data_IF_282374392129
#
_entry.id   IF_282374392129
#
_cell.length_a   1.000
_cell.length_b   1.000
_cell.length_c   1.000
_cell.angle_alpha   90.00
_cell.angle_beta   90.00
_cell.angle_gamma   90.00
#
_symmetry.space_group_name_H-M   'P 1'
#
loop_
_entity.id
_entity.type
_entity.pdbx_description
1 polymer ?
#
# COMPACT_ATOMS: atom_id res chain seq x y z
N UNK A 1 10.18 13.78 -13.01
CA UNK A 1 11.50 13.82 -12.79
C UNK A 1 12.23 12.31 -13.21
N UNK A 2 12.95 12.21 -13.86
CA UNK A 2 13.25 10.82 -14.47
C UNK A 2 14.81 10.75 -13.86
N UNK A 3 14.85 10.83 -12.62
CA UNK A 3 15.67 10.57 -11.75
C UNK A 3 15.13 9.43 -10.95
N UNK A 4 14.64 7.89 -11.21
CA UNK A 4 14.33 7.09 -10.36
C UNK A 4 15.67 6.54 -9.10
N UNK A 5 15.03 6.49 -7.82
CA UNK A 5 16.29 5.77 -6.93
C UNK A 5 14.83 4.74 -6.42
N UNK A 6 15.51 3.76 -5.93
CA UNK A 6 15.05 2.58 -5.03
C UNK A 6 13.74 3.28 -3.67
N UNK A 7 12.82 2.68 -3.44
CA UNK A 7 12.01 2.87 -2.20
C UNK A 7 12.54 3.16 -0.80
N UNK A 8 13.34 2.56 -0.74
CA UNK A 8 13.93 2.48 0.40
C UNK A 8 15.58 3.58 0.66
N UNK A 9 15.54 4.02 -0.52
CA UNK A 9 16.14 5.45 -0.39
C UNK A 9 15.36 6.64 -0.29
N UNK A 10 13.71 6.58 -0.95
CA UNK A 10 13.08 7.40 -0.70
C UNK A 10 12.72 7.50 0.69
N UNK A 11 12.37 6.19 1.94
CA UNK A 11 12.43 6.35 2.85
C UNK A 11 13.54 7.17 4.27
N UNK A 12 15.06 6.76 3.51
CA UNK A 12 16.04 7.15 3.96
C UNK A 12 15.64 8.86 3.84
N UNK A 13 15.69 9.30 3.08
CA UNK A 13 15.43 10.88 2.71
C UNK A 13 14.57 11.55 3.42
N UNK A 14 13.38 10.80 3.65
CA UNK A 14 12.03 11.48 3.93
C UNK A 14 12.23 11.63 5.33
N UNK A 15 12.99 10.62 6.39
CA UNK A 15 13.32 10.09 7.47
C UNK A 15 14.52 11.83 7.92
N UNK A 16 15.58 11.90 7.12
CA UNK A 16 16.70 13.06 6.85
C UNK A 16 15.54 14.32 6.78
N UNK A 17 14.80 14.46 5.64
CA UNK A 17 13.77 15.47 5.84
C UNK A 17 12.73 15.72 7.19
N UNK A 18 12.28 14.58 7.80
CA UNK A 18 11.53 14.66 8.40
C UNK A 18 12.60 15.17 9.65
N UNK A 19 13.67 15.14 10.23
CA UNK A 19 14.55 15.53 11.02
C UNK A 19 15.03 16.82 10.90
N UNK A 20 15.03 17.11 9.74
CA UNK A 20 15.22 18.83 9.57
C UNK A 20 14.04 19.56 10.32
N UNK A 21 12.84 19.35 9.34
CA UNK A 21 11.75 19.83 9.23
C UNK A 21 11.05 20.06 11.06
N UNK A 22 11.38 18.95 11.72
CA UNK A 22 11.13 18.81 13.41
C UNK A 22 11.96 19.59 13.80
N UNK A 23 13.26 20.28 13.29
CA UNK A 23 13.99 20.56 14.20
C UNK A 23 14.82 19.30 15.29
N UNK A 24 14.93 18.32 14.85
CA UNK A 24 15.22 17.11 15.85
C UNK A 24 16.43 16.96 15.24
N UNK A 25 17.41 16.26 16.11
CA UNK A 25 18.83 15.68 15.86
C UNK A 25 18.79 14.06 16.33
N UNK A 26 18.94 13.39 15.26
CA UNK A 26 19.54 11.74 15.77
C UNK A 26 20.55 11.65 15.13
N UNK A 27 20.85 10.33 16.09
CA UNK A 27 22.16 10.06 15.84
C UNK A 27 22.15 9.12 14.38
N UNK A 28 22.99 8.61 13.60
CA UNK A 28 23.11 7.49 12.72
C UNK A 28 22.72 6.19 13.23
N UNK A 29 22.91 5.85 14.40
CA UNK A 29 22.61 4.52 14.93
C UNK A 29 20.88 4.65 14.95
N UNK A 30 20.24 5.54 15.50
CA UNK A 30 18.46 5.67 15.84
C UNK A 30 18.24 5.74 14.59
N UNK A 31 18.62 6.68 13.38
CA UNK A 31 18.14 6.71 11.87
C UNK A 31 18.31 5.22 11.83
N UNK A 32 19.05 4.07 11.83
CA UNK A 32 19.44 3.17 10.88
C UNK A 32 18.40 2.37 11.59
N UNK A 33 18.32 2.27 13.41
CA UNK A 33 17.32 1.17 13.98
C UNK A 33 15.62 1.59 13.58
N UNK A 34 15.35 3.00 13.23
CA UNK A 34 14.57 3.81 12.75
C UNK A 34 13.47 2.48 11.32
N UNK A 35 15.00 2.91 10.32
CA UNK A 35 15.13 1.95 9.08
C UNK A 35 14.34 0.50 9.04
N UNK A 36 15.59 0.04 10.21
CA UNK A 36 15.37 -1.47 10.54
C UNK A 36 14.06 -1.95 10.88
N UNK A 37 13.08 -1.32 12.06
CA UNK A 37 11.82 -1.15 12.68
C UNK A 37 11.38 -0.93 11.69
N UNK A 38 11.25 0.14 10.57
CA UNK A 38 10.08 0.56 9.40
C UNK A 38 10.29 -0.95 8.20
N UNK A 39 11.25 -1.91 8.35
CA UNK A 39 11.29 -3.55 7.81
C UNK A 39 10.85 -4.38 8.38
N UNK A 40 10.08 -4.19 9.62
CA UNK A 40 9.75 -5.14 10.42
C UNK A 40 8.18 -4.55 11.49
N UNK A 41 7.29 -3.82 10.65
CA UNK A 41 6.49 -3.16 11.35
C UNK A 41 5.14 -4.42 11.26
N UNK A 42 4.79 -4.37 12.36
CA UNK A 42 3.43 -5.49 12.59
C UNK A 42 2.47 -4.75 11.99
N UNK A 43 1.62 -6.07 11.96
CA UNK A 43 0.10 -5.85 10.99
C UNK A 43 -1.14 -4.91 12.22
N UNK A 44 -1.58 -4.66 11.72
CA UNK A 44 -2.98 -3.90 12.46
C UNK A 44 -3.80 -5.30 12.97
N UNK A 45 -4.17 -5.01 13.49
CA UNK A 45 -5.10 -6.30 14.38
C UNK A 45 -6.25 -6.72 13.44
N UNK A 46 -6.25 -5.84 12.76
CA UNK A 46 -7.86 -6.05 11.73
C UNK A 46 -7.51 -7.01 10.45
N UNK A 47 -6.14 -6.46 10.10
CA UNK A 47 -5.81 -6.99 8.84
C UNK A 47 -5.90 -8.80 8.66
N UNK A 48 -5.31 -9.42 9.75
CA UNK A 48 -5.46 -11.02 9.56
C UNK A 48 -6.98 -11.60 9.55
N UNK A 49 -7.98 -11.16 10.06
CA UNK A 49 -9.23 -11.35 10.14
C UNK A 49 -9.86 -11.07 9.26
N UNK A 50 -9.64 -9.37 8.08
CA UNK A 50 -10.14 -9.44 7.02
C UNK A 50 -9.87 -10.42 6.10
N UNK A 51 -8.49 -10.64 6.08
CA UNK A 51 -7.67 -11.08 4.85
C UNK A 51 -8.23 -12.59 4.94
N UNK A 52 -8.16 -13.48 6.15
CA UNK A 52 -9.02 -14.45 6.38
C UNK A 52 -10.32 -14.86 5.88
N UNK A 53 -10.82 -13.97 6.39
CA UNK A 53 -12.56 -13.38 5.23
C UNK A 53 -12.35 -13.79 3.61
N UNK A 54 -11.71 -12.91 3.31
CA UNK A 54 -11.52 -12.63 1.95
C UNK A 54 -11.06 -13.83 1.37
N UNK A 55 -9.95 -14.62 1.72
CA UNK A 55 -9.76 -16.10 1.60
C UNK A 55 -10.85 -17.00 1.34
N UNK A 56 -11.26 -17.23 2.33
CA UNK A 56 -12.62 -18.28 2.68
C UNK A 56 -13.48 -17.96 1.52
N UNK A 57 -13.89 -16.44 1.07
CA UNK A 57 -14.36 -16.37 0.10
C UNK A 57 -14.01 -16.55 -1.05
N UNK A 58 -12.72 -17.14 -1.55
CA UNK A 58 -12.02 -17.12 -3.07
C UNK A 58 -11.82 -15.69 -3.54
N UNK A 59 -11.98 -14.47 -2.91
CA UNK A 59 -11.02 -13.67 -3.42
C UNK A 59 -9.89 -13.72 -3.79
N UNK A 60 -9.08 -12.87 -5.00
CA UNK A 60 -7.56 -13.34 -4.86
C UNK A 60 -6.92 -11.62 -4.45
N UNK A 61 -6.10 -11.79 -3.56
CA UNK A 61 -5.72 -10.53 -2.90
C UNK A 61 -4.30 -10.95 -3.48
N UNK A 62 -3.94 -9.72 -3.77
CA UNK A 62 -2.44 -8.81 -4.10
C UNK A 62 -1.44 -8.34 -3.20
N UNK A 63 -0.58 -8.01 -2.88
CA UNK A 63 0.34 -7.27 -2.68
C UNK A 63 0.88 -6.37 -3.70
N UNK A 64 0.70 -5.26 -4.00
CA UNK A 64 0.62 -4.20 -4.81
C UNK A 64 1.90 -3.09 -4.14
N UNK A 65 3.05 -2.63 -4.60
CA UNK A 65 3.54 -1.89 -4.00
C UNK A 65 4.82 -0.94 -4.38
N UNK A 66 5.12 0.58 -4.02
CA UNK A 66 6.20 0.57 -4.41
C UNK A 66 8.01 0.26 -4.20
N UNK A 67 7.81 -0.38 -3.25
CA UNK A 67 8.87 -0.76 -2.38
C UNK A 67 9.20 -2.49 -2.88
N UNK A 68 10.71 -2.88 -3.47
CA UNK A 68 10.85 -3.83 -4.08
C UNK A 68 10.21 -5.45 -3.60
N UNK A 69 10.02 -5.83 -4.84
CA UNK A 69 9.69 -7.44 -4.25
C UNK A 69 10.08 -8.49 -3.03
N UNK A 70 11.12 -8.00 -2.77
CA UNK A 70 12.06 -8.53 -1.71
C UNK A 70 11.88 -7.81 -0.22
N UNK A 71 11.42 -6.72 -0.72
CA UNK A 71 11.40 -5.82 0.86
C UNK A 71 9.71 -6.34 0.94
N UNK A 72 8.88 -6.53 0.62
CA UNK A 72 7.13 -6.39 0.65
C UNK A 72 7.80 -7.63 1.08
N UNK A 73 8.17 -8.89 0.32
CA UNK A 73 8.26 -10.08 0.88
C UNK A 73 8.42 -10.71 2.32
N UNK A 74 9.77 -10.15 3.05
CA UNK A 74 9.76 -9.59 4.19
C UNK A 74 9.03 -9.16 5.41
N UNK A 75 8.38 -8.11 4.98
CA UNK A 75 7.22 -7.93 5.66
C UNK A 75 6.46 -8.45 6.37
N UNK A 76 5.95 -9.03 4.85
CA UNK A 76 4.67 -9.99 4.62
C UNK A 76 4.89 -11.36 5.49
N UNK A 77 5.89 -11.93 5.82
CA UNK A 77 6.34 -13.15 6.38
C UNK A 77 6.77 -12.91 7.72
N UNK A 78 7.21 -12.04 7.87
CA UNK A 78 7.32 -11.05 9.14
C UNK A 78 5.99 -11.05 9.85
N UNK A 79 5.09 -10.60 9.24
CA UNK A 79 3.48 -10.25 10.03
C UNK A 79 2.55 -11.28 9.76
N UNK A 80 3.36 -12.52 9.39
CA UNK A 80 2.65 -13.84 8.67
C UNK A 80 1.62 -13.88 8.24
N UNK A 81 1.17 -13.11 7.13
CA UNK A 81 0.46 -12.56 6.71
C UNK A 81 0.64 -12.87 4.77
N UNK A 82 2.24 -13.72 4.20
CA UNK A 82 2.57 -14.13 3.20
C UNK A 82 1.51 -15.67 2.69
N UNK A 83 0.96 -15.80 3.15
CA UNK A 83 0.02 -17.14 2.85
C UNK A 83 -0.90 -16.52 2.30
N UNK A 84 -1.92 -15.39 2.40
CA UNK A 84 -2.95 -15.17 2.09
C UNK A 84 -3.10 -13.95 0.79
N UNK A 85 -1.51 -14.20 0.43
CA UNK A 85 -1.78 -13.39 -0.78
C UNK A 85 -0.82 -13.81 -2.14
N UNK A 86 -1.53 -14.14 -3.11
CA UNK A 86 -1.36 -15.03 -4.19
C UNK A 86 0.09 -14.85 -4.87
N UNK A 87 0.64 -13.29 -5.16
CA UNK A 87 1.83 -12.71 -5.12
C UNK A 87 2.06 -11.36 -5.05
N UNK A 88 3.02 -10.67 -5.31
CA UNK A 88 3.88 -9.27 -4.82
C UNK A 88 3.71 -8.79 -6.00
N UNK A 89 2.77 -7.57 -6.35
CA UNK A 89 3.13 -6.66 -7.49
C UNK A 89 4.14 -5.75 -6.80
N UNK A 90 5.34 -5.56 -7.69
CA UNK A 90 6.15 -4.58 -7.03
C UNK A 90 6.24 -3.70 -8.46
N UNK A 91 5.95 -2.10 -8.33
CA UNK A 91 6.14 -0.94 -9.25
C UNK A 91 7.53 -1.13 -9.37
N UNK A 92 8.73 -1.39 -8.96
CA UNK A 92 10.32 -0.96 -8.91
C UNK A 92 10.49 -1.78 -10.23
N UNK A 93 10.17 -2.72 -10.69
CA UNK A 93 9.96 -3.03 -12.25
C UNK A 93 10.24 -1.98 -13.47
N UNK A 94 9.17 -1.25 -13.00
CA UNK A 94 8.79 0.01 -14.07
C UNK A 94 9.76 1.31 -13.83
N UNK A 95 10.69 0.96 -12.84
CA UNK A 95 10.81 2.71 -12.43
C UNK A 95 10.56 3.69 -11.91
N UNK A 96 9.46 3.65 -11.73
CA UNK A 96 8.09 4.34 -11.41
C UNK A 96 7.25 4.26 -9.88
N UNK A 97 6.91 4.96 -9.44
CA UNK A 97 5.72 5.08 -8.21
C UNK A 97 4.59 5.16 -8.38
N UNK A 98 3.49 4.57 -7.65
CA UNK A 98 1.95 5.09 -7.69
C UNK A 98 1.76 6.57 -7.31
N UNK A 99 1.11 7.25 -7.67
CA UNK A 99 0.19 7.23 -9.10
C UNK A 99 0.19 7.09 -10.44
N UNK A 100 1.76 6.88 -10.94
CA UNK A 100 1.74 6.76 -12.47
C UNK A 100 0.70 5.76 -12.67
N UNK A 101 -0.07 5.78 -14.37
CA UNK A 101 -0.81 5.08 -14.62
C UNK A 101 -0.32 4.06 -14.78
N UNK A 102 1.34 3.87 -15.71
CA UNK A 102 1.57 2.99 -15.61
C UNK A 102 1.81 1.87 -14.95
N UNK A 103 1.95 2.36 -13.73
CA UNK A 103 1.91 0.62 -12.44
C UNK A 103 0.36 0.28 -12.57
N UNK A 104 -0.59 0.41 -12.56
CA UNK A 104 -1.66 -0.21 -12.29
C UNK A 104 -1.69 -1.18 -13.77
N UNK A 105 -1.69 -0.64 -15.01
CA UNK A 105 -1.56 -1.39 -16.20
C UNK A 105 -1.02 -2.71 -15.45
N UNK A 106 0.45 -2.66 -14.99
CA UNK A 106 1.27 -3.51 -14.62
C UNK A 106 0.62 -4.40 -13.63
N UNK A 107 -0.28 -4.06 -12.72
CA UNK A 107 -1.32 -4.79 -11.96
C UNK A 107 -1.89 -5.61 -12.85
N UNK A 108 -2.79 -5.20 -13.50
CA UNK A 108 -3.68 -5.39 -14.20
C UNK A 108 -3.05 -7.12 -15.49
N UNK A 109 -1.98 -6.45 -16.00
CA UNK A 109 -1.50 -7.48 -16.87
C UNK A 109 -0.15 -8.40 -15.92
N UNK A 110 -0.10 -8.21 -15.02
CA UNK A 110 0.58 -9.32 -14.37
C UNK A 110 -0.43 -10.27 -13.72
N UNK A 111 -1.45 -9.71 -13.21
CA UNK A 111 -2.94 -10.30 -12.47
C UNK A 111 -3.49 -11.45 -13.13
N UNK A 112 -3.71 -10.46 -14.90
CA UNK A 112 -5.12 -11.12 -15.49
C UNK A 112 -6.55 -10.32 -15.06
N UNK A 113 -6.55 -9.49 -14.23
CA UNK A 113 -7.59 -9.29 -13.35
C UNK A 113 -8.28 -8.13 -14.20
N UNK A 114 -9.81 -8.24 -14.25
CA UNK A 114 -10.39 -7.43 -14.79
C UNK A 114 -10.40 -5.88 -14.46
N UNK A 115 -10.47 -5.05 -15.04
CA UNK A 115 -10.31 -3.64 -14.47
C UNK A 115 -11.08 -3.37 -13.48
N UNK A 116 -12.77 -3.66 -14.13
CA UNK A 116 -13.77 -3.11 -13.83
C UNK A 116 -14.37 -3.57 -12.21
N UNK A 117 -13.58 -4.94 -12.10
CA UNK A 117 -13.93 -5.78 -10.60
C UNK A 117 -12.96 -5.81 -9.92
N UNK A 118 -11.52 -4.52 -9.94
CA UNK A 118 -10.55 -4.68 -9.27
C UNK A 118 -10.52 -3.54 -7.99
N UNK A 119 -10.05 -3.74 -7.29
CA UNK A 119 -10.01 -2.59 -6.30
C UNK A 119 -8.59 -2.48 -5.47
N UNK A 120 -8.44 -1.21 -5.42
CA UNK A 120 -7.20 -0.61 -4.58
C UNK A 120 -7.62 -0.44 -3.37
N UNK A 121 -7.30 -1.26 -2.35
CA UNK A 121 -7.41 -0.89 -0.68
C UNK A 121 -6.08 -0.17 0.10
N UNK A 122 -5.95 1.23 0.05
CA UNK A 122 -5.16 1.75 0.70
C UNK A 122 -5.38 2.78 1.80
N UNK A 123 -4.80 3.23 2.72
CA UNK A 123 -5.26 4.48 4.28
C UNK A 123 -4.76 5.83 3.03
N UNK A 124 -3.92 6.10 1.58
CA UNK A 124 -2.91 6.91 0.87
C UNK A 124 -4.29 6.99 0.68
N UNK A 125 -4.53 8.33 0.08
CA UNK A 125 -5.16 8.86 -0.43
C UNK A 125 -4.88 9.23 -2.12
N UNK A 126 -3.67 9.83 -2.23
CA UNK A 126 -3.06 9.39 -3.56
C UNK A 126 -2.66 8.47 -3.98
N UNK A 127 -2.49 7.46 -3.42
CA UNK A 127 -2.53 6.10 -4.46
C UNK A 127 -4.16 5.55 -5.11
N UNK A 128 -5.28 5.54 -4.09
CA UNK A 128 -6.32 5.75 -4.29
C UNK A 128 -7.00 6.60 -5.71
N UNK A 129 -6.72 7.46 -5.86
CA UNK A 129 -7.19 8.70 -6.52
C UNK A 129 -6.12 8.56 -7.80
N UNK A 130 -4.50 7.74 -8.11
CA UNK A 130 -4.28 7.56 -9.10
C UNK A 130 -5.53 5.77 -9.60
N UNK A 131 -5.79 4.93 -8.76
CA UNK A 131 -6.28 3.55 -9.23
C UNK A 131 -7.65 4.37 -9.38
N UNK A 132 -8.86 5.42 -9.03
CA UNK A 132 -9.80 5.95 -9.29
C UNK A 132 -9.12 6.35 -10.89
N UNK A 133 -8.47 7.62 -11.26
CA UNK A 133 -8.14 8.10 -12.14
C UNK A 133 -7.80 6.98 -13.66
N UNK A 134 -7.07 5.83 -13.07
CA UNK A 134 -7.15 4.60 -13.28
C UNK A 134 -8.20 3.68 -14.34
N UNK A 135 -9.30 4.00 -13.51
CA UNK A 135 -10.56 3.61 -13.80
C UNK A 135 -10.82 2.12 -13.39
N UNK A 136 -10.26 1.59 -12.04
CA UNK A 136 -10.20 0.75 -11.47
C UNK A 136 -10.90 1.18 -9.57
N UNK A 137 -11.95 0.48 -8.88
CA UNK A 137 -12.23 0.63 -7.76
C UNK A 137 -11.07 1.25 -6.86
N UNK A 138 -11.63 1.62 -5.53
CA UNK A 138 -10.65 2.47 -4.64
C UNK A 138 -11.72 2.00 -2.96
N UNK A 139 -11.38 1.78 -2.05
CA UNK A 139 -11.76 1.48 -0.56
C UNK A 139 -10.62 2.09 0.09
N UNK A 140 -11.15 3.12 0.91
CA UNK A 140 -9.84 3.95 1.54
C UNK A 140 -10.28 3.76 3.34
N UNK A 141 -9.30 3.55 3.66
CA UNK A 141 -8.85 2.76 5.09
C UNK A 141 -8.52 4.12 5.91
N UNK A 142 -9.73 4.46 6.14
CA UNK A 142 -9.14 5.98 7.49
C UNK A 142 -9.11 5.55 8.79
N UNK A 143 -7.64 5.15 8.96
CA UNK A 143 -7.63 4.58 10.43
C UNK A 143 -7.17 6.00 11.28
N UNK A 144 -7.96 7.00 10.89
CA UNK A 144 -8.09 8.14 12.10
C UNK A 144 -8.94 9.08 11.74
N UNK A 145 -9.94 9.43 12.48
CA UNK A 145 -10.86 10.76 12.30
C UNK A 145 -10.13 11.76 11.94
N UNK A 146 -9.12 11.66 12.49
CA UNK A 146 -8.27 12.97 11.66
C UNK A 146 -7.93 13.04 10.15
N UNK A 147 -7.79 11.79 9.68
CA UNK A 147 -7.44 11.53 8.35
C UNK A 147 -8.10 12.37 7.24
N UNK A 148 -7.96 12.99 6.44
CA UNK A 148 -8.55 13.51 5.54
C UNK A 148 -8.12 13.16 4.00
N UNK A 149 -8.98 13.28 3.33
CA UNK A 149 -8.88 12.21 1.74
C UNK A 149 -8.71 13.91 1.11
N UNK A 150 -7.52 13.66 0.11
CA UNK A 150 -6.68 14.67 -0.56
C UNK A 150 -8.08 15.23 -1.59
N UNK A 151 -8.06 16.93 -1.72
CA UNK A 151 -9.09 16.67 -2.02
C UNK A 151 -8.69 17.43 -3.57
N UNK A 152 -8.80 16.42 -4.29
CA UNK A 152 -8.52 16.00 -5.78
C UNK A 152 -9.38 16.49 -6.44
N UNK A 153 -10.72 16.49 -6.16
CA UNK A 153 -12.14 16.19 -7.06
C UNK A 153 -12.70 15.01 -7.24
N UNK A 154 -11.85 14.08 -6.52
CA UNK A 154 -12.15 12.34 -6.43
C UNK A 154 -12.76 11.98 -5.11
N UNK A 155 -13.42 10.89 -4.92
CA UNK A 155 -13.77 10.40 -3.73
C UNK A 155 -13.78 8.66 -3.75
N UNK A 156 -13.43 8.09 -2.62
CA UNK A 156 -12.84 6.57 -2.40
C UNK A 156 -14.09 6.21 -3.13
N UNK A 157 -14.51 5.12 -4.04
CA UNK A 157 -15.32 4.24 -4.28
C UNK A 157 -16.00 3.97 -2.91
N UNK A 158 -15.64 3.39 -1.31
CA UNK A 158 -15.72 3.12 -0.33
C UNK A 158 -14.87 3.88 0.76
N UNK A 159 -15.47 3.90 1.85
CA UNK A 159 -15.08 4.41 3.03
C UNK A 159 -14.80 3.42 3.96
N UNK A 160 -13.75 2.93 4.77
CA UNK A 160 -13.92 2.08 5.58
C UNK A 160 -13.15 2.68 6.85
N UNK A 161 -13.64 2.35 8.03
CA UNK A 161 -13.07 2.55 9.25
C UNK A 161 -11.38 1.26 10.04
N UNK A 162 -12.39 0.10 9.38
CA UNK A 162 -11.54 -1.53 9.61
C UNK A 162 -11.27 -2.19 8.49
N UNK A 163 -10.52 -2.99 8.03
CA UNK A 163 -10.72 -3.85 7.23
C UNK A 163 -11.36 -4.83 6.71
N UNK A 164 -12.01 -5.28 7.76
CA UNK A 164 -13.31 -6.58 8.36
C UNK A 164 -14.66 -6.13 7.23
N UNK A 165 -14.91 -4.59 7.20
CA UNK A 165 -16.10 -4.01 6.40
C UNK A 165 -15.33 -4.78 4.84
N UNK A 166 -14.59 -5.20 4.50
CA UNK A 166 -14.68 -5.26 3.35
C UNK A 166 -15.14 -7.15 3.00
N UNK A 167 -15.68 -7.11 3.91
CA UNK A 167 -16.00 -8.89 3.33
C UNK A 167 -17.33 -8.18 2.50
N UNK A 168 -18.32 -7.03 3.51
CA UNK A 168 -19.60 -6.65 2.40
C UNK A 168 -19.07 -6.57 0.55
N UNK A 169 -17.99 -6.20 0.28
CA UNK A 169 -17.50 -6.45 -1.21
C UNK A 169 -17.98 -7.78 -2.03
N UNK A 170 -17.59 -8.70 -0.84
CA UNK A 170 -17.60 -10.31 -1.61
C UNK A 170 -18.85 -10.83 -1.08
N UNK A 171 -19.84 -10.03 -0.50
CA UNK A 171 -20.92 -11.01 -0.03
C UNK A 171 -22.18 -10.36 -1.16
N UNK A 172 -21.98 -9.42 -1.99
CA UNK A 172 -22.25 -7.88 -3.19
C UNK A 172 -22.49 -9.16 -4.31
#
# INVERSE_FOLDING_TARGET
MQSYQDFSVCTKEALEYTCLEMETTLTQAQKDELIQAYGCLPAFDDVKPALTKLKAAGTQVYAFSNGTKAAVARLLEHAGLDDYFIDIVSVDELQTFKPNPSVYQLFLDKTGADKANTWLVSSNSFDLIGALSFGLNAAWVKRSDKAIFDPWGMTASMTLSQLDELSALVLS
#
